data_IF_415047992328
#
_entry.id   IF_415047992328
#
_cell.length_a   1.000
_cell.length_b   1.000
_cell.length_c   1.000
_cell.angle_alpha   90.00
_cell.angle_beta   90.00
_cell.angle_gamma   90.00
#
_symmetry.space_group_name_H-M   'P 1'
#
loop_
_entity.id
_entity.type
_entity.pdbx_description
1 polymer ?
#
# COMPACT_ATOMS: atom_id res chain seq x y z
N UNK A 1 -16.15 16.51 14.47
CA UNK A 1 -15.16 16.86 13.55
C UNK A 1 -13.94 15.47 13.54
N UNK A 2 -13.56 14.47 12.39
CA UNK A 2 -12.33 13.96 12.60
C UNK A 2 -11.52 14.14 12.83
N UNK A 3 -11.41 12.98 13.89
CA UNK A 3 -9.81 13.30 14.74
C UNK A 3 -8.46 12.62 13.71
N UNK A 4 -8.02 13.50 13.45
CA UNK A 4 -6.60 13.24 13.05
C UNK A 4 -5.76 11.51 12.64
N UNK A 5 -6.19 10.81 13.66
CA UNK A 5 -5.53 9.81 14.40
C UNK A 5 -7.06 8.63 13.06
N UNK A 6 -8.09 8.87 13.14
CA UNK A 6 -8.93 8.10 12.70
C UNK A 6 -8.91 8.27 10.87
N UNK A 7 -8.13 9.01 10.48
CA UNK A 7 -7.95 9.62 8.67
C UNK A 7 -6.74 8.86 8.12
N UNK A 8 -6.22 8.83 9.00
CA UNK A 8 -4.15 7.85 9.18
C UNK A 8 -4.70 6.78 9.65
N UNK A 9 -5.81 5.68 10.37
CA UNK A 9 -5.84 4.65 9.92
C UNK A 9 -6.75 3.85 8.72
N UNK A 10 -7.19 4.73 7.95
CA UNK A 10 -8.01 4.81 6.54
C UNK A 10 -6.99 4.47 5.65
N UNK A 11 -5.72 4.77 5.98
CA UNK A 11 -4.52 4.51 4.50
C UNK A 11 -4.09 3.31 4.86
N UNK A 12 -4.10 2.55 4.01
CA UNK A 12 -3.46 1.12 3.85
C UNK A 12 -2.00 1.53 3.04
N UNK A 13 -1.02 0.99 3.10
CA UNK A 13 0.50 0.81 2.14
C UNK A 13 0.60 -0.54 2.09
N UNK A 14 0.90 -0.89 0.69
CA UNK A 14 1.88 -2.35 0.16
C UNK A 14 3.14 -1.29 -0.65
N UNK A 15 4.22 -1.89 -0.39
CA UNK A 15 5.20 -1.77 -1.04
C UNK A 15 5.88 -2.77 -1.18
N UNK A 16 6.41 -2.89 -2.87
CA UNK A 16 6.62 -4.14 -3.77
C UNK A 16 7.46 -4.12 -4.39
N UNK A 17 8.98 -4.90 -4.32
CA UNK A 17 9.29 -4.66 -5.38
C UNK A 17 9.25 -5.14 -7.01
N UNK A 18 9.42 -4.46 -7.96
CA UNK A 18 8.96 -5.71 -9.45
C UNK A 18 10.06 -5.48 -9.92
N UNK A 19 10.52 -6.50 -10.61
CA UNK A 19 12.36 -6.95 -12.07
C UNK A 19 11.15 -5.34 -12.65
N UNK A 20 12.36 -4.94 -13.45
CA UNK A 20 11.69 -3.79 -14.54
C UNK A 20 12.16 -4.29 -15.93
N UNK A 21 12.26 -5.85 -15.81
CA UNK A 21 12.72 -6.85 -17.30
C UNK A 21 11.19 -7.15 -17.55
N UNK A 22 10.55 -6.73 -18.72
CA UNK A 22 9.27 -7.15 -18.88
C UNK A 22 9.20 -8.74 -19.28
N UNK A 23 8.42 -9.21 -18.87
CA UNK A 23 8.40 -10.86 -18.68
C UNK A 23 8.29 -11.50 -20.61
N UNK A 24 8.98 -12.27 -20.68
CA UNK A 24 9.37 -12.77 -21.90
C UNK A 24 10.12 -14.46 -21.74
N UNK A 25 10.33 -14.80 -23.21
CA UNK A 25 10.89 -16.34 -23.04
C UNK A 25 12.73 -16.23 -22.69
N UNK A 26 12.87 -15.40 -23.13
CA UNK A 26 14.09 -15.10 -23.42
C UNK A 26 14.99 -14.75 -21.47
N UNK A 27 13.78 -13.72 -21.13
CA UNK A 27 14.15 -13.74 -19.74
C UNK A 27 14.04 -14.94 -18.23
N UNK A 28 13.17 -15.78 -18.99
CA UNK A 28 12.81 -16.76 -18.81
C UNK A 28 13.76 -17.93 -18.55
N UNK A 29 14.71 -17.99 -20.07
CA UNK A 29 15.72 -18.56 -20.25
C UNK A 29 16.93 -18.55 -19.40
N UNK A 30 17.37 -17.06 -19.24
CA UNK A 30 17.96 -16.47 -18.24
C UNK A 30 17.83 -17.01 -17.08
N UNK A 31 16.88 -16.85 -16.48
CA UNK A 31 16.51 -17.49 -15.30
C UNK A 31 16.89 -19.04 -15.18
N UNK A 32 16.33 -19.62 -15.99
CA UNK A 32 16.70 -20.75 -16.33
C UNK A 32 18.34 -21.47 -15.49
N UNK A 33 19.27 -20.58 -16.46
CA UNK A 33 20.43 -20.70 -16.42
C UNK A 33 20.77 -20.03 -14.78
N UNK A 34 20.32 -19.24 -14.45
CA UNK A 34 20.44 -18.74 -12.64
C UNK A 34 20.41 -20.10 -12.28
N UNK A 35 19.56 -20.80 -12.22
CA UNK A 35 18.80 -21.99 -11.41
C UNK A 35 19.52 -22.97 -11.54
N UNK A 36 20.14 -23.34 -12.67
CA UNK A 36 21.26 -24.41 -13.22
C UNK A 36 22.39 -24.26 -12.15
N UNK A 37 22.77 -23.30 -11.96
CA UNK A 37 24.43 -22.32 -11.71
C UNK A 37 23.82 -22.65 -10.05
N UNK A 38 22.66 -22.50 -8.92
CA UNK A 38 22.68 -21.96 -8.15
C UNK A 38 21.86 -23.29 -7.31
N UNK A 39 21.06 -24.10 -8.05
CA UNK A 39 19.62 -25.77 -7.18
C UNK A 39 20.40 -26.31 -6.27
N UNK A 40 22.23 -25.97 -6.44
CA UNK A 40 22.41 -27.08 -5.75
C UNK A 40 23.73 -26.34 -4.27
N UNK A 41 23.81 -25.04 -4.42
CA UNK A 41 24.37 -24.31 -3.74
C UNK A 41 24.00 -23.88 -2.51
N UNK A 42 25.54 -24.24 -0.95
CA UNK A 42 25.08 -23.52 -0.33
C UNK A 42 25.35 -22.18 0.64
N UNK A 43 26.17 -21.69 -0.60
CA UNK A 43 26.31 -20.28 0.36
C UNK A 43 25.27 -19.35 0.16
N UNK A 44 24.89 -18.80 0.88
CA UNK A 44 24.00 -18.03 0.87
C UNK A 44 23.62 -16.86 0.47
N UNK A 45 24.54 -16.15 -0.85
CA UNK A 45 24.42 -15.16 -1.68
C UNK A 45 24.20 -16.13 -2.99
N UNK A 46 24.64 -17.49 -2.97
CA UNK A 46 24.04 -18.28 -4.29
C UNK A 46 22.59 -18.83 -3.74
N UNK A 47 22.34 -18.88 -2.60
CA UNK A 47 20.40 -19.32 -2.01
C UNK A 47 19.91 -18.45 -2.75
N UNK A 48 20.62 -16.89 -2.17
CA UNK A 48 19.34 -15.73 -2.32
C UNK A 48 19.18 -15.67 -4.17
N UNK A 49 20.43 -16.34 -4.57
CA UNK A 49 20.14 -16.38 -6.73
C UNK A 49 19.24 -17.00 -6.62
N UNK A 50 19.12 -18.20 -6.19
CA UNK A 50 18.04 -18.95 -6.42
C UNK A 50 17.23 -19.11 -6.35
N UNK A 51 16.86 -18.72 -5.48
CA UNK A 51 15.41 -17.98 -4.64
C UNK A 51 14.68 -17.27 -5.67
N UNK A 52 15.66 -15.70 -5.97
CA UNK A 52 15.28 -14.81 -7.06
C UNK A 52 15.29 -15.14 -8.36
N UNK A 53 15.86 -16.16 -9.09
CA UNK A 53 15.63 -16.71 -9.91
C UNK A 53 14.46 -17.40 -10.57
N UNK A 54 14.28 -18.40 -9.51
CA UNK A 54 12.90 -19.41 -9.31
C UNK A 54 11.45 -18.08 -9.14
N UNK A 55 11.74 -16.69 -8.17
CA UNK A 55 10.78 -16.41 -8.73
C UNK A 55 10.59 -15.57 -9.83
N UNK A 56 11.33 -15.30 -10.38
CA UNK A 56 11.14 -14.70 -12.00
C UNK A 56 10.78 -15.75 -13.05
N UNK A 57 11.16 -16.76 -12.95
CA UNK A 57 10.87 -17.85 -13.24
C UNK A 57 9.38 -17.81 -13.38
N UNK A 58 9.12 -18.05 -12.39
CA UNK A 58 7.49 -18.48 -12.02
C UNK A 58 6.87 -17.26 -12.32
N UNK A 59 7.13 -16.42 -12.13
CA UNK A 59 6.57 -14.93 -12.41
C UNK A 59 6.08 -15.01 -13.80
N UNK A 60 7.42 -14.96 -14.61
CA UNK A 60 7.22 -14.90 -15.95
C UNK A 60 6.41 -15.56 -16.72
N UNK A 61 6.89 -17.23 -16.16
CA UNK A 61 5.90 -17.96 -16.93
C UNK A 61 4.64 -17.97 -16.70
N UNK A 62 4.07 -17.67 -15.46
CA UNK A 62 3.07 -17.17 -14.89
C UNK A 62 1.99 -16.58 -15.96
N UNK A 63 2.54 -15.00 -16.16
CA UNK A 63 2.09 -13.82 -16.59
C UNK A 63 1.92 -14.26 -18.23
N UNK A 64 2.92 -14.81 -18.88
CA UNK A 64 2.62 -14.95 -20.39
C UNK A 64 1.90 -16.09 -20.85
N UNK A 65 1.79 -16.78 -19.64
CA UNK A 65 0.27 -18.15 -20.19
C UNK A 65 -1.21 -17.59 -19.93
N UNK A 66 -1.03 -16.40 -19.49
CA UNK A 66 -2.58 -15.78 -19.33
C UNK A 66 -3.06 -15.16 -20.34
N UNK A 67 -2.09 -15.26 -21.79
CA UNK A 67 -2.16 -14.67 -23.23
C UNK A 67 -1.87 -16.07 -24.09
N UNK A 68 -0.59 -16.97 -24.01
CA UNK A 68 0.01 -17.95 -24.78
C UNK A 68 -0.82 -18.85 -26.22
N UNK A 69 -0.73 -18.84 -27.00
CA UNK A 69 -1.17 -19.29 -27.97
C UNK A 69 -0.21 -20.94 -27.91
N UNK A 70 -0.93 -21.52 -29.13
CA UNK A 70 -0.88 -23.03 -28.90
C UNK A 70 0.96 -22.95 -29.00
N UNK A 71 1.36 -22.44 -30.41
CA UNK A 71 3.07 -22.38 -30.74
C UNK A 71 3.80 -22.09 -29.01
N UNK A 72 2.98 -21.30 -28.64
CA UNK A 72 3.72 -20.66 -27.36
C UNK A 72 4.04 -21.43 -26.18
N UNK A 73 2.64 -22.18 -26.14
CA UNK A 73 2.71 -23.43 -24.87
C UNK A 73 3.72 -24.37 -25.11
N UNK A 74 3.91 -25.15 -26.41
CA UNK A 74 4.87 -25.83 -26.91
C UNK A 74 6.69 -25.24 -26.74
N UNK A 75 6.67 -24.10 -26.39
CA UNK A 75 7.82 -23.52 -26.36
C UNK A 75 8.16 -23.82 -24.74
N UNK A 76 6.61 -23.59 -23.96
CA UNK A 76 7.32 -23.46 -22.69
C UNK A 76 6.97 -24.79 -21.64
N UNK A 77 6.77 -26.03 -22.99
CA UNK A 77 7.30 -27.63 -22.42
C UNK A 77 8.19 -27.18 -22.26
N UNK A 78 9.36 -27.29 -23.56
CA UNK A 78 10.90 -27.34 -23.17
C UNK A 78 11.30 -26.56 -22.09
N UNK A 79 11.16 -25.50 -21.44
CA UNK A 79 11.36 -25.08 -20.88
C UNK A 79 10.51 -25.40 -19.15
N UNK A 80 9.37 -25.56 -19.13
CA UNK A 80 9.10 -26.26 -17.86
C UNK A 80 9.90 -28.08 -17.52
N UNK A 81 10.40 -28.85 -18.54
CA UNK A 81 10.95 -29.68 -18.80
C UNK A 81 12.66 -29.63 -18.20
N UNK A 82 13.01 -28.93 -18.78
CA UNK A 82 14.48 -28.24 -18.36
C UNK A 82 14.63 -27.32 -17.32
N UNK A 83 13.33 -26.97 -16.34
CA UNK A 83 13.01 -26.54 -15.08
C UNK A 83 13.11 -28.13 -14.80
N UNK A 84 12.40 -29.16 -14.68
CA UNK A 84 12.30 -29.89 -13.95
C UNK A 84 13.56 -31.03 -14.35
N UNK A 85 14.24 -31.22 -15.38
CA UNK A 85 15.69 -31.85 -15.22
C UNK A 85 16.65 -31.39 -14.48
N UNK A 86 17.00 -29.77 -13.95
CA UNK A 86 17.47 -29.28 -13.16
C UNK A 86 17.61 -29.85 -11.54
N UNK A 87 16.24 -29.98 -11.77
CA UNK A 87 15.82 -30.22 -9.96
C UNK A 87 15.75 -31.52 -9.94
N UNK A 88 16.36 -32.51 -10.62
CA UNK A 88 16.39 -34.25 -10.55
C UNK A 88 16.40 -34.64 -9.17
N UNK A 89 17.85 -34.32 -8.59
CA UNK A 89 18.30 -35.06 -7.62
C UNK A 89 17.37 -33.74 -6.24
N UNK A 90 16.17 -33.97 -5.79
CA UNK A 90 15.11 -33.23 -4.75
C UNK A 90 16.22 -33.72 -3.48
N UNK A 91 17.11 -34.49 -2.65
CA UNK A 91 17.57 -34.63 -1.64
C UNK A 91 18.50 -33.27 -1.27
N UNK A 92 19.24 -33.13 -2.70
CA UNK A 92 20.45 -31.94 -2.71
C UNK A 92 20.25 -30.54 -2.88
N UNK A 93 18.65 -30.36 -3.17
CA UNK A 93 18.62 -28.76 -3.47
C UNK A 93 18.50 -28.17 -2.23
N UNK A 94 18.91 -26.65 -2.87
CA UNK A 94 18.73 -25.75 -1.95
C UNK A 94 17.69 -25.42 -1.25
N UNK A 95 16.70 -25.33 -1.67
CA UNK A 95 15.30 -25.58 -1.22
C UNK A 95 14.19 -26.38 -1.37
N UNK A 96 14.76 -27.40 -0.92
CA UNK A 96 13.54 -28.31 -1.45
C UNK A 96 11.88 -27.89 -1.58
N UNK A 97 11.41 -27.36 -0.23
CA UNK A 97 9.93 -26.71 0.00
C UNK A 97 10.05 -25.65 -1.04
N UNK A 98 10.61 -24.73 -1.38
CA UNK A 98 10.41 -23.58 -2.39
C UNK A 98 10.24 -24.34 -4.05
N UNK A 99 11.72 -25.37 -3.99
CA UNK A 99 10.61 -26.28 -5.37
C UNK A 99 9.43 -26.55 -5.45
N UNK A 100 9.18 -27.75 -4.70
CA UNK A 100 7.40 -27.90 -4.02
C UNK A 100 6.24 -27.00 -4.72
N UNK A 101 6.66 -25.94 -4.34
CA UNK A 101 5.32 -24.72 -3.96
C UNK A 101 5.42 -24.59 -5.64
N UNK A 102 6.95 -24.00 -6.25
CA UNK A 102 7.40 -23.62 -7.58
C UNK A 102 6.60 -24.67 -8.48
N UNK A 103 6.64 -26.01 -8.33
CA UNK A 103 6.18 -27.03 -9.56
C UNK A 103 4.99 -27.40 -9.54
N UNK A 104 4.18 -26.98 -8.07
CA UNK A 104 2.62 -27.41 -8.20
C UNK A 104 2.19 -26.08 -8.81
N UNK A 105 3.06 -24.59 -8.25
CA UNK A 105 2.52 -23.58 -9.25
C UNK A 105 2.19 -23.80 -10.51
N UNK A 106 3.46 -24.04 -11.00
CA UNK A 106 4.01 -24.35 -12.45
C UNK A 106 2.67 -25.16 -12.98
N UNK A 107 2.80 -26.52 -12.69
CA UNK A 107 1.81 -27.36 -13.27
C UNK A 107 0.55 -26.82 -13.28
N UNK A 108 0.24 -26.25 -12.04
CA UNK A 108 -1.28 -26.08 -12.06
C UNK A 108 -1.72 -24.88 -13.01
N UNK A 109 -0.49 -23.79 -13.51
CA UNK A 109 -0.99 -22.44 -14.48
C UNK A 109 -0.99 -23.17 -15.78
N UNK A 110 0.34 -23.64 -16.52
CA UNK A 110 0.46 -24.58 -17.09
C UNK A 110 -0.87 -25.73 -17.70
N UNK A 111 -1.08 -26.34 -16.89
CA UNK A 111 -2.50 -27.05 -17.27
C UNK A 111 -3.43 -26.43 -17.21
N UNK A 112 -3.80 -25.08 -16.79
CA UNK A 112 -5.31 -24.56 -17.11
C UNK A 112 -4.83 -23.68 -18.01
N UNK A 113 -3.37 -23.62 -18.62
CA UNK A 113 -3.36 -22.91 -20.17
C UNK A 113 -3.90 -23.58 -21.16
N UNK A 114 -3.32 -25.07 -20.90
CA UNK A 114 -3.53 -25.84 -22.18
C UNK A 114 -5.23 -26.38 -22.25
N UNK A 115 -5.68 -26.35 -20.71
CA UNK A 115 -7.17 -26.26 -21.15
C UNK A 115 -7.96 -25.36 -21.97
N UNK A 116 -7.56 -23.99 -21.51
CA UNK A 116 -8.13 -22.97 -22.02
C UNK A 116 -8.38 -22.55 -23.66
N UNK A 117 -6.71 -23.08 -24.03
CA UNK A 117 -6.35 -23.28 -25.85
C UNK A 117 -7.29 -24.68 -25.95
N UNK A 118 -7.53 -25.92 -25.24
CA UNK A 118 -7.88 -26.78 -26.12
C UNK A 118 -9.68 -26.77 -26.01
N UNK A 119 -10.42 -26.03 -25.41
CA UNK A 119 -11.90 -25.47 -25.30
C UNK A 119 -11.56 -24.22 -26.59
N UNK A 120 -10.52 -23.46 -26.45
CA UNK A 120 -10.80 -22.49 -28.03
C UNK A 120 -10.43 -23.16 -28.94
N UNK A 121 -9.38 -24.17 -29.80
CA UNK A 121 -8.85 -25.02 -30.91
C UNK A 121 -8.54 -26.02 -30.41
N UNK A 122 -9.25 -27.02 -30.72
CA UNK A 122 -9.02 -28.20 -30.00
C UNK A 122 -7.94 -29.17 -31.31
N UNK A 123 -7.32 -29.62 -30.28
CA UNK A 123 -6.12 -30.27 -31.01
C UNK A 123 -5.79 -31.26 -30.23
N UNK A 124 -4.76 -32.47 -31.15
CA UNK A 124 -4.65 -33.48 -30.49
C UNK A 124 -3.43 -33.45 -29.88
N UNK A 125 -2.53 -33.06 -30.19
CA UNK A 125 -1.14 -32.32 -30.03
C UNK A 125 -1.51 -31.88 -28.27
N UNK A 126 -2.51 -30.81 -28.17
CA UNK A 126 -2.53 -30.35 -26.98
C UNK A 126 -3.40 -31.70 -25.77
N UNK A 127 -4.09 -32.42 -26.55
CA UNK A 127 -4.58 -33.40 -25.70
C UNK A 127 -3.25 -34.26 -25.44
N UNK A 128 -2.62 -34.38 -25.88
CA UNK A 128 -1.47 -35.47 -25.33
C UNK A 128 -0.17 -34.56 -24.44
N UNK A 129 -0.27 -33.04 -24.70
CA UNK A 129 0.23 -32.48 -23.33
C UNK A 129 -0.33 -32.19 -22.21
N UNK A 130 -1.86 -32.35 -21.97
CA UNK A 130 -2.72 -32.77 -21.22
C UNK A 130 -2.59 -33.42 -20.52
N UNK A 131 -2.67 -35.01 -21.20
CA UNK A 131 -2.26 -36.27 -20.87
C UNK A 131 -1.14 -36.53 -19.83
N UNK A 132 0.25 -35.71 -20.41
CA UNK A 132 1.60 -35.96 -19.89
C UNK A 132 1.52 -35.19 -18.65
N UNK A 133 1.21 -33.71 -18.93
CA UNK A 133 0.76 -33.36 -17.22
C UNK A 133 0.28 -33.87 -16.48
N UNK A 134 -0.69 -34.79 -16.84
CA UNK A 134 -2.00 -35.28 -15.98
C UNK A 134 -1.07 -36.25 -15.14
N UNK A 135 -0.33 -37.34 -16.09
CA UNK A 135 0.78 -38.51 -15.43
C UNK A 135 1.51 -37.70 -14.54
N UNK A 136 2.07 -36.62 -15.09
CA UNK A 136 3.47 -36.42 -14.09
C UNK A 136 2.90 -35.46 -12.69
N UNK A 137 1.62 -34.77 -12.86
CA UNK A 137 1.09 -34.15 -11.60
C UNK A 137 0.38 -35.69 -10.40
N UNK A 138 0.10 -36.33 -11.48
CA UNK A 138 -0.31 -37.60 -10.60
C UNK A 138 0.94 -38.74 -9.05
N UNK A 139 2.47 -38.24 -10.60
CA UNK A 139 3.47 -38.87 -9.72
C UNK A 139 4.09 -38.22 -9.01
N UNK A 140 4.10 -36.55 -9.09
CA UNK A 140 4.47 -35.51 -7.77
C UNK A 140 3.61 -35.43 -6.81
N UNK A 141 2.26 -35.94 -6.72
CA UNK A 141 1.16 -35.82 -6.09
C UNK A 141 0.37 -34.44 -5.70
N UNK A 142 0.91 -34.15 -6.78
CA UNK A 142 0.06 -32.55 -7.47
C UNK A 142 -1.31 -32.55 -7.49
N UNK A 143 -1.86 -31.88 -6.84
CA UNK A 143 -3.41 -31.47 -7.15
C UNK A 143 -3.70 -30.64 -8.07
N UNK A 144 -4.25 -30.88 -9.46
CA UNK A 144 -4.49 -29.56 -10.89
C UNK A 144 -5.88 -29.43 -10.35
N UNK A 145 -7.03 -30.28 -9.97
CA UNK A 145 -8.42 -30.04 -9.95
C UNK A 145 -8.94 -30.21 -8.58
N UNK A 146 -10.41 -30.05 -8.33
CA UNK A 146 -11.00 -30.33 -7.12
C UNK A 146 -12.86 -30.37 -7.72
N UNK A 147 -13.67 -31.74 -7.07
CA UNK A 147 -14.72 -31.54 -7.42
C UNK A 147 -15.74 -30.69 -6.83
N UNK A 148 -15.43 -30.72 -5.12
CA UNK A 148 -16.03 -30.32 -3.85
C UNK A 148 -15.54 -28.57 -4.28
N UNK A 149 -16.33 -27.66 -3.85
CA UNK A 149 -16.05 -26.20 -3.90
C UNK A 149 -14.95 -26.20 -3.01
N UNK A 150 -15.70 -26.77 -1.61
CA UNK A 150 -14.63 -26.09 -0.25
C UNK A 150 -13.18 -26.49 -0.54
N UNK A 151 -12.89 -27.98 -1.37
CA UNK A 151 -11.72 -28.59 -2.65
C UNK A 151 -11.07 -27.32 -3.17
N UNK A 152 -12.07 -26.61 -3.65
CA UNK A 152 -11.27 -25.28 -5.07
C UNK A 152 -11.02 -24.34 -4.32
N UNK A 153 -11.49 -23.44 -3.54
CA UNK A 153 -11.41 -22.85 -2.54
C UNK A 153 -10.18 -23.23 -1.62
N UNK A 154 -9.72 -24.16 -1.19
CA UNK A 154 -8.53 -24.82 -0.46
C UNK A 154 -7.06 -24.89 -1.29
N UNK A 155 -7.46 -25.21 -2.71
CA UNK A 155 -6.67 -25.04 -3.61
C UNK A 155 -5.99 -24.26 -3.96
N UNK A 156 -6.76 -23.13 -4.22
CA UNK A 156 -6.97 -21.71 -4.25
C UNK A 156 -6.03 -20.99 -3.91
N UNK A 157 -6.20 -21.11 -2.23
CA UNK A 157 -5.33 -20.88 -1.02
C UNK A 157 -4.13 -21.26 -0.85
N UNK A 158 -3.96 -22.76 -1.13
CA UNK A 158 -2.95 -23.14 -1.08
C UNK A 158 -1.88 -22.66 -2.37
N UNK A 159 -2.36 -22.34 -3.48
CA UNK A 159 -1.57 -21.77 -4.32
C UNK A 159 -0.98 -20.35 -4.36
N UNK A 160 -2.03 -19.54 -3.70
CA UNK A 160 -2.58 -18.24 -3.30
C UNK A 160 -1.26 -18.11 -2.25
N UNK A 161 -0.90 -18.75 -1.05
CA UNK A 161 0.17 -18.91 -0.35
C UNK A 161 1.84 -19.40 -0.37
N UNK A 162 1.45 -20.22 -1.47
CA UNK A 162 2.48 -20.55 -3.01
C UNK A 162 3.17 -19.45 -3.55
N UNK A 163 2.79 -18.72 -3.98
CA UNK A 163 2.54 -17.46 -4.16
C UNK A 163 3.44 -16.22 -3.66
N UNK A 164 3.11 -16.02 -2.28
CA UNK A 164 3.54 -15.45 -1.29
C UNK A 164 4.89 -15.72 -0.90
N UNK A 165 5.39 -17.30 -1.02
CA UNK A 165 7.00 -17.99 -0.39
C UNK A 165 7.62 -17.41 -1.75
N UNK A 166 7.12 -17.94 -2.95
CA UNK A 166 7.57 -17.80 -4.12
C UNK A 166 7.91 -16.27 -4.32
N UNK A 167 7.22 -15.05 -4.18
CA UNK A 167 7.73 -13.56 -4.11
C UNK A 167 8.05 -13.00 -3.08
N UNK A 168 8.97 -13.98 -2.16
CA UNK A 168 9.32 -13.69 -0.96
C UNK A 168 10.68 -12.82 -1.05
N UNK A 169 11.45 -12.91 -2.24
CA UNK A 169 12.95 -12.11 -2.60
C UNK A 169 12.33 -11.09 -2.91
N UNK A 170 11.46 -10.67 -3.42
CA UNK A 170 10.44 -8.86 -3.98
C UNK A 170 9.71 -8.58 -2.37
N UNK A 171 9.30 -9.36 -1.41
CA UNK A 171 9.11 -8.48 -0.77
C UNK A 171 9.55 -7.32 0.03
N UNK A 172 8.51 -6.69 0.60
CA UNK A 172 9.74 -5.57 1.32
C UNK A 172 9.06 -5.70 2.84
N UNK A 173 9.69 -5.83 3.61
CA UNK A 173 9.81 -5.81 4.96
C UNK A 173 9.78 -4.40 5.64
N UNK A 174 9.16 -3.64 6.64
CA UNK A 174 9.01 -2.82 7.11
C UNK A 174 9.17 -2.51 8.61
N UNK A 175 10.14 -1.66 8.60
CA UNK A 175 10.39 -1.48 10.68
C UNK A 175 10.12 -0.03 10.78
N UNK A 176 9.18 0.13 11.74
CA UNK A 176 9.38 1.45 12.02
C UNK A 176 10.16 1.95 13.80
N UNK A 177 10.45 2.65 13.50
CA UNK A 177 11.62 3.53 14.29
C UNK A 177 10.77 4.53 15.52
N UNK A 178 11.24 5.13 16.89
CA UNK A 178 10.27 5.28 17.45
C UNK A 178 11.00 6.82 17.63
N UNK A 179 11.97 7.27 16.30
CA UNK A 179 12.28 8.53 16.77
C UNK A 179 11.30 9.75 16.51
N UNK A 180 10.20 9.45 15.73
CA UNK A 180 9.06 10.06 15.82
C UNK A 180 8.11 10.50 17.03
N UNK A 181 8.23 9.05 17.66
CA UNK A 181 7.41 9.24 19.32
C UNK A 181 8.42 10.31 20.33
N UNK A 182 9.59 10.09 19.87
CA UNK A 182 10.64 10.89 20.82
C UNK A 182 10.21 12.28 20.45
N UNK A 183 10.36 12.90 19.01
CA UNK A 183 10.03 14.26 18.86
C UNK A 183 8.25 14.65 19.37
N UNK A 184 7.81 13.82 19.46
CA UNK A 184 6.10 14.24 19.63
C UNK A 184 6.09 14.25 21.50
N UNK A 185 7.07 13.43 22.29
CA UNK A 185 7.16 13.40 23.45
C UNK A 185 7.86 14.96 23.80
N UNK A 186 9.02 15.24 22.89
CA UNK A 186 9.77 16.79 23.13
C UNK A 186 8.79 18.04 23.52
N UNK A 187 7.66 17.55 22.05
CA UNK A 187 7.07 19.11 22.22
C UNK A 187 5.67 18.66 23.10
N UNK A 188 5.39 17.53 23.75
CA UNK A 188 4.43 17.65 24.66
C UNK A 188 5.05 18.11 25.87
N UNK A 189 6.36 17.86 26.33
CA UNK A 189 7.35 18.10 27.45
C UNK A 189 7.18 19.48 27.35
N UNK A 190 7.35 20.49 26.30
CA UNK A 190 7.39 21.80 25.80
C UNK A 190 6.44 22.24 26.54
N UNK A 191 4.87 22.24 25.63
CA UNK A 191 3.87 22.63 26.46
C UNK A 191 3.60 22.21 28.31
N UNK A 192 3.89 21.21 28.26
CA UNK A 192 3.64 20.77 29.93
C UNK A 192 4.90 21.73 30.67
N UNK A 193 5.61 21.93 29.91
CA UNK A 193 6.70 22.98 30.76
C UNK A 193 6.12 24.33 31.12
N UNK A 194 5.73 24.85 29.73
CA UNK A 194 4.88 26.08 29.86
C UNK A 194 3.87 26.49 30.81
N UNK A 195 3.34 25.27 30.48
CA UNK A 195 1.92 24.80 31.62
C UNK A 195 2.13 25.45 32.77
N UNK A 196 2.99 24.59 33.10
CA UNK A 196 3.75 24.60 34.91
C UNK A 196 3.98 25.61 35.14
N UNK A 197 5.00 26.29 34.04
CA UNK A 197 5.54 27.72 34.03
C UNK A 197 4.05 28.61 34.40
N UNK A 198 3.31 29.02 33.68
CA UNK A 198 1.97 29.27 33.71
C UNK A 198 1.62 29.58 35.68
N UNK A 199 1.34 28.31 35.43
CA UNK A 199 0.35 28.42 37.52
C UNK A 199 1.51 28.21 38.39
N UNK A 200 3.01 27.80 38.54
CA UNK A 200 3.67 28.16 39.40
C UNK A 200 3.70 29.83 39.29
N UNK A 201 3.88 30.60 37.78
CA UNK A 201 3.75 32.61 38.16
C UNK A 201 2.43 32.59 38.65
N UNK A 202 1.11 32.27 38.57
CA UNK A 202 0.29 32.87 38.97
C UNK A 202 -0.08 32.27 40.17
N UNK A 203 1.06 30.99 40.97
CA UNK A 203 0.50 30.92 42.52
C UNK A 203 1.64 31.38 43.29
N UNK A 204 2.64 32.30 42.57
CA UNK A 204 3.74 33.08 43.00
C UNK A 204 3.40 34.43 43.39
N UNK A 205 2.69 34.93 42.28
CA UNK A 205 1.79 36.14 42.43
C UNK A 205 0.71 36.07 43.18
N UNK A 206 0.17 35.59 43.19
CA UNK A 206 -1.14 35.48 44.28
C UNK A 206 -0.77 35.48 46.15
N UNK A 207 0.50 34.45 46.32
CA UNK A 207 1.40 34.20 47.48
C UNK A 207 1.50 35.62 48.04
N UNK A 208 2.33 36.41 46.76
CA UNK A 208 2.73 37.47 47.04
C UNK A 208 1.81 38.88 47.34
N UNK A 209 0.37 38.81 46.89
CA UNK A 209 -0.55 39.79 47.20
C UNK A 209 -1.71 39.44 48.35
N UNK A 210 -1.61 38.38 48.63
CA UNK A 210 -2.64 37.61 49.56
C UNK A 210 -2.50 36.89 50.74
N UNK A 211 -0.46 37.16 50.78
CA UNK A 211 0.14 35.87 51.44
C UNK A 211 -0.22 34.31 51.85
N UNK A 212 0.24 33.52 52.75
CA UNK A 212 0.20 32.52 52.70
C UNK A 212 -1.13 31.76 53.32
N UNK A 213 -1.64 30.97 52.96
CA UNK A 213 -3.20 30.26 53.24
C UNK A 213 -4.47 31.25 53.24
N UNK A 214 -4.38 32.06 52.35
CA UNK A 214 -5.72 33.06 52.18
C UNK A 214 -6.46 32.77 51.57
N UNK A 215 -8.08 32.68 51.57
CA UNK A 215 -9.47 31.88 50.52
C UNK A 215 -8.62 32.45 49.09
N UNK A 216 -8.45 34.28 48.61
CA UNK A 216 -8.22 34.21 47.33
C UNK A 216 -6.97 33.22 46.91
N UNK A 217 -6.14 33.08 47.62
CA UNK A 217 -4.49 32.00 47.36
C UNK A 217 -5.36 30.82 47.07
N UNK A 218 -6.02 30.04 47.88
CA UNK A 218 -6.37 29.08 47.95
C UNK A 218 -7.70 28.95 46.06
N UNK A 219 -8.31 29.96 46.43
CA UNK A 219 -9.35 29.89 45.00
C UNK A 219 -8.48 30.31 43.75
N UNK A 220 -7.16 30.69 43.90
CA UNK A 220 -6.37 31.13 42.48
C UNK A 220 -5.25 30.06 42.30
N UNK A 221 -5.27 29.08 43.00
CA UNK A 221 -4.33 27.86 43.09
C UNK A 221 -5.08 27.06 41.95
N UNK A 222 -6.62 26.71 42.47
CA UNK A 222 -7.73 25.88 42.19
C UNK A 222 -7.64 26.28 40.39
N UNK A 223 -8.19 27.32 40.36
CA UNK A 223 -8.50 27.81 39.45
C UNK A 223 -6.98 27.77 38.02
N UNK A 224 -5.59 28.00 38.81
CA UNK A 224 -4.64 27.84 37.44
C UNK A 224 -4.14 26.48 37.66
N UNK A 225 -4.52 25.52 38.19
CA UNK A 225 -4.58 24.07 38.11
C UNK A 225 -5.38 23.77 36.63
N UNK A 226 -6.19 24.19 36.71
CA UNK A 226 -7.78 24.00 35.68
C UNK A 226 -7.17 24.52 34.00
N UNK A 227 -6.62 25.80 34.54
CA UNK A 227 -6.34 26.35 33.33
C UNK A 227 -5.00 26.09 33.12
N UNK A 228 -4.04 25.57 33.35
CA UNK A 228 -2.51 24.74 32.99
C UNK A 228 -3.18 23.35 32.54
N UNK A 229 -4.07 22.86 32.70
CA UNK A 229 -4.54 21.79 31.69
C UNK A 229 -5.02 21.63 30.20
N UNK A 230 -5.71 23.39 30.39
CA UNK A 230 -6.34 24.20 29.41
C UNK A 230 -5.13 24.17 28.14
N UNK A 231 -4.30 24.78 28.97
CA UNK A 231 -3.08 25.17 28.11
C UNK A 231 -2.53 24.59 27.63
N UNK A 232 -1.89 23.38 28.48
CA UNK A 232 -1.56 22.18 28.28
C UNK A 232 -1.50 21.27 26.95
N UNK A 233 -2.82 21.23 26.97
CA UNK A 233 -3.86 20.41 25.84
C UNK A 233 -3.56 21.24 24.24
N UNK A 234 -4.29 22.60 24.66
CA UNK A 234 -4.07 23.59 23.86
C UNK A 234 -2.56 24.45 22.87
N UNK A 235 -1.78 23.92 23.50
CA UNK A 235 -0.66 24.14 24.00
C UNK A 235 -0.20 22.99 23.08
N UNK A 236 -0.27 21.77 23.69
CA UNK A 236 0.08 20.83 22.43
C UNK A 236 -0.20 20.47 20.90
N UNK A 237 -1.63 20.91 21.34
CA UNK A 237 -1.96 20.57 19.57
C UNK A 237 -1.77 22.06 18.92
N UNK A 238 -1.62 23.06 19.08
CA UNK A 238 -0.76 23.86 18.22
C UNK A 238 0.58 23.71 18.31
N UNK A 239 1.22 23.47 19.15
CA UNK A 239 2.81 23.12 18.73
C UNK A 239 3.03 22.21 18.06
N UNK A 240 1.97 20.87 17.92
CA UNK A 240 1.91 19.81 17.07
C UNK A 240 1.60 20.33 15.79
N UNK A 241 0.70 20.95 15.12
CA UNK A 241 0.45 21.53 14.41
C UNK A 241 1.34 22.55 13.51
N UNK A 242 1.93 23.10 14.71
CA UNK A 242 3.44 24.29 13.72
C UNK A 242 4.26 23.61 13.63
N UNK A 243 4.51 22.52 14.00
CA UNK A 243 5.65 21.93 14.31
C UNK A 243 5.31 20.50 12.92
N UNK A 244 4.26 20.02 12.70
CA UNK A 244 4.22 18.64 11.91
C UNK A 244 4.67 19.06 10.77
N UNK A 245 4.47 20.55 10.19
CA UNK A 245 5.03 20.38 8.65
C UNK A 245 6.38 20.09 8.53
N UNK A 246 7.71 19.76 9.46
CA UNK A 246 8.57 20.34 9.74
C UNK A 246 9.25 18.85 10.39
N UNK A 247 8.41 17.90 11.35
CA UNK A 247 9.07 16.91 11.58
C UNK A 247 7.98 15.84 11.33
N UNK A 248 8.50 14.43 11.44
CA UNK A 248 8.13 13.14 10.69
C UNK A 248 7.82 12.69 12.35
N UNK A 249 6.36 12.22 11.90
CA UNK A 249 5.74 11.40 12.74
C UNK A 249 5.75 9.77 13.00
N UNK A 250 6.34 9.37 12.17
CA UNK A 250 6.44 8.16 11.48
C UNK A 250 7.96 8.18 10.75
N UNK A 251 8.57 6.95 11.57
CA UNK A 251 9.62 7.14 10.28
C UNK A 251 9.96 5.37 9.98
N UNK A 252 10.13 4.93 9.01
CA UNK A 252 10.10 3.13 8.75
C UNK A 252 11.29 2.93 7.70
N UNK A 253 12.29 2.45 7.87
CA UNK A 253 13.10 1.13 7.41
C UNK A 253 12.35 0.76 6.48
N UNK A 254 12.66 0.50 5.34
CA UNK A 254 12.36 -1.04 4.26
C UNK A 254 13.35 -1.72 4.15
N UNK A 255 13.29 -3.10 3.97
CA UNK A 255 14.12 -4.10 3.74
C UNK A 255 13.91 -4.79 2.75
N UNK A 256 15.02 -5.46 1.94
CA UNK A 256 14.76 -6.23 0.68
C UNK A 256 14.77 -7.65 1.46
N UNK A 257 13.24 -8.30 1.23
CA UNK A 257 13.21 -10.05 1.06
C UNK A 257 13.92 -10.21 2.51
N UNK A 258 14.60 -11.44 3.05
CA UNK A 258 15.46 -11.70 4.01
C UNK A 258 17.16 -11.10 4.00
N UNK A 259 17.54 -10.85 3.14
CA UNK A 259 18.51 -10.33 3.26
C UNK A 259 18.95 -8.75 4.10
N UNK A 260 17.95 -8.45 4.57
CA UNK A 260 18.38 -7.42 5.05
C UNK A 260 18.99 -5.84 5.29
N UNK A 261 19.15 -6.35 3.80
CA UNK A 261 19.06 -4.83 2.50
C UNK A 261 18.64 -3.94 2.73
N UNK A 262 19.04 -3.10 3.59
CA UNK A 262 18.14 -1.41 3.01
C UNK A 262 17.97 -1.03 1.74
N UNK A 263 16.77 -1.24 1.38
CA UNK A 263 16.50 -0.24 0.13
C UNK A 263 16.02 1.07 0.65
N UNK A 264 15.01 1.75 1.42
CA UNK A 264 14.26 2.95 1.65
C UNK A 264 13.92 3.30 3.01
N UNK A 265 14.51 4.66 3.41
CA UNK A 265 14.42 5.29 4.43
C UNK A 265 13.41 6.42 4.41
N UNK A 266 11.67 5.88 4.87
CA UNK A 266 10.64 6.04 4.46
C UNK A 266 10.05 7.28 5.98
N UNK A 267 9.96 8.51 5.74
CA UNK A 267 9.26 9.44 6.61
C UNK A 267 8.16 9.81 5.91
N UNK A 268 7.27 10.12 7.02
CA UNK A 268 5.93 10.55 6.84
C UNK A 268 5.07 11.35 8.25
N UNK A 269 4.20 11.83 7.45
CA UNK A 269 3.67 12.73 8.66
C UNK A 269 2.11 13.21 8.04
N UNK A 270 1.26 13.25 8.83
CA UNK A 270 -0.36 13.72 8.83
C UNK A 270 -0.30 14.53 9.37
N UNK A 271 -1.59 16.14 8.60
CA UNK A 271 -1.55 16.59 10.03
C UNK A 271 -2.49 17.62 9.03
N UNK A 272 -3.47 18.71 9.65
CA UNK A 272 -4.31 19.50 9.32
C UNK A 272 -3.83 20.92 8.89
N UNK A 273 -4.04 21.24 7.61
CA UNK A 273 -3.52 22.86 6.94
C UNK A 273 -4.85 23.48 7.35
N UNK A 274 -4.05 25.14 7.16
CA UNK A 274 -4.88 26.02 6.61
C UNK A 274 -4.59 26.42 5.17
N UNK A 275 -5.42 26.73 4.40
CA UNK A 275 -5.36 27.13 3.29
C UNK A 275 -4.41 27.87 2.71
N UNK A 276 -4.08 28.99 3.64
CA UNK A 276 -2.87 30.13 3.24
C UNK A 276 -1.49 29.38 3.48
N UNK A 277 -1.66 27.85 4.27
CA UNK A 277 -0.29 27.70 4.25
C UNK A 277 0.34 26.49 3.45
N UNK A 278 -0.74 26.47 2.45
CA UNK A 278 -0.52 25.36 0.85
C UNK A 278 0.17 25.88 0.29
N UNK A 279 1.45 25.01 -0.55
CA UNK A 279 1.91 25.76 -1.60
C UNK A 279 1.33 26.54 -2.72
N UNK A 280 1.93 27.63 -3.33
CA UNK A 280 0.76 28.44 -4.05
C UNK A 280 0.25 27.88 -5.32
N UNK A 281 0.36 26.84 -6.04
CA UNK A 281 0.10 26.21 -7.05
C UNK A 281 -1.15 25.35 -6.30
N UNK A 282 -1.23 24.89 -5.51
CA UNK A 282 -2.17 23.99 -4.64
C UNK A 282 -3.50 24.92 -4.54
N UNK A 283 -3.25 25.97 -4.08
CA UNK A 283 -4.06 27.50 -3.88
C UNK A 283 -4.42 27.76 -4.85
N UNK A 284 -4.27 28.23 -5.72
CA UNK A 284 -4.65 28.64 -7.20
C UNK A 284 -5.87 27.25 -7.65
N UNK A 285 -5.64 25.92 -7.51
CA UNK A 285 -6.29 25.15 -7.66
C UNK A 285 -7.11 24.99 -6.93
N UNK A 286 -7.29 25.64 -5.77
CA UNK A 286 -8.64 25.58 -4.52
C UNK A 286 -9.44 26.96 -5.10
N UNK A 287 -9.00 27.95 -5.23
CA UNK A 287 -9.46 29.36 -5.94
C UNK A 287 -10.54 28.88 -6.80
N UNK A 288 -10.10 27.85 -8.20
CA UNK A 288 -11.19 27.87 -8.97
C UNK A 288 -12.24 26.54 -8.75
N UNK A 289 -12.54 26.24 -7.30
CA UNK A 289 -13.58 25.51 -7.07
C UNK A 289 -14.97 25.80 -6.93
N UNK A 290 -15.99 25.36 -7.33
CA UNK A 290 -17.02 26.09 -7.34
C UNK A 290 -17.81 26.29 -6.34
N UNK A 291 -18.44 27.66 -5.81
CA UNK A 291 -18.44 28.11 -4.60
C UNK A 291 -20.07 27.65 -3.99
N UNK A 292 -19.92 26.83 -4.58
CA UNK A 292 -21.36 26.05 -3.82
C UNK A 292 -21.03 24.47 -2.78
N UNK A 293 -19.83 24.50 -2.70
CA UNK A 293 -19.25 23.56 -1.96
C UNK A 293 -18.92 24.19 -0.75
N UNK A 294 -19.21 23.55 0.51
CA UNK A 294 -18.65 23.95 1.78
C UNK A 294 -17.58 23.58 1.85
N UNK A 295 -16.45 24.49 1.75
CA UNK A 295 -14.87 24.40 1.87
C UNK A 295 -14.74 24.01 3.85
N UNK A 296 -14.74 23.69 4.03
CA UNK A 296 -13.57 23.29 5.58
C UNK A 296 -12.82 24.19 5.07
N UNK A 297 -12.08 25.15 6.06
CA UNK A 297 -11.04 26.37 5.97
C UNK A 297 -9.33 25.64 6.17
N UNK A 298 -9.53 24.34 6.57
CA UNK A 298 -8.40 23.31 7.09
C UNK A 298 -8.43 22.27 6.16
N UNK A 299 -7.39 22.03 5.76
CA UNK A 299 -7.44 20.54 4.93
C UNK A 299 -6.32 19.46 5.46
N UNK A 300 -6.55 18.20 5.41
CA UNK A 300 -5.70 17.07 6.01
C UNK A 300 -4.46 16.79 4.47
N UNK A 301 -3.20 16.72 5.39
CA UNK A 301 -2.11 16.89 4.46
C UNK A 301 -0.86 15.70 5.15
N UNK A 302 -1.36 14.88 3.90
CA UNK A 302 -0.41 13.61 4.29
C UNK A 302 0.83 13.74 3.55
N UNK A 303 1.84 13.60 4.14
CA UNK A 303 3.29 13.53 3.53
C UNK A 303 4.15 12.86 3.43
N UNK A 304 5.12 12.33 2.73
CA UNK A 304 5.99 11.33 2.53
C UNK A 304 7.16 11.74 2.34
N UNK A 305 8.44 10.87 2.20
CA UNK A 305 9.48 11.72 1.57
C UNK A 305 10.18 9.91 1.63
N UNK A 306 10.90 9.81 1.23
CA UNK A 306 11.28 8.82 0.54
C UNK A 306 13.08 8.87 0.01
N UNK A 307 14.19 8.28 0.94
CA UNK A 307 15.42 8.19 1.10
C UNK A 307 15.40 6.95 0.46
N UNK A 308 15.93 7.05 -0.93
CA UNK A 308 16.70 5.31 -1.33
C UNK A 308 18.18 5.62 -1.23
N UNK A 309 18.44 3.90 -0.47
CA UNK A 309 19.93 3.74 -0.11
C UNK A 309 20.74 3.51 -1.59
N UNK A 310 22.13 3.70 -1.17
CA UNK A 310 23.55 3.27 -1.99
C UNK A 310 22.76 1.62 -2.99
N UNK A 311 22.86 1.40 -1.83
CA UNK A 311 22.34 -0.37 -2.20
C UNK A 311 21.37 -0.21 -3.36
N UNK A 312 20.17 0.37 -2.94
CA UNK A 312 19.42 -0.16 -4.19
C UNK A 312 19.72 0.71 -5.45
N UNK A 313 19.87 2.50 -5.15
CA UNK A 313 20.89 2.89 -6.27
C UNK A 313 21.48 2.58 -7.18
N UNK A 314 22.26 1.20 -7.29
CA UNK A 314 22.92 0.47 -7.40
C UNK A 314 22.62 -0.60 -8.51
N UNK A 315 21.62 -1.12 -7.76
CA UNK A 315 20.54 -1.73 -8.36
C UNK A 315 19.52 -1.38 -9.68
N UNK A 316 19.61 -1.30 -10.55
CA UNK A 316 18.68 -0.58 -11.54
C UNK A 316 17.73 -2.03 -11.78
N UNK A 317 17.94 -3.46 -11.78
CA UNK A 317 17.36 -4.16 -12.13
C UNK A 317 15.29 -4.07 -11.76
N UNK A 318 15.06 -3.69 -10.85
CA UNK A 318 13.83 -3.52 -10.07
C UNK A 318 13.11 -2.36 -9.43
N UNK A 319 12.26 -2.60 -9.73
CA UNK A 319 11.49 -0.74 -9.64
C UNK A 319 10.65 -1.46 -8.31
N UNK A 320 10.59 0.05 -7.46
CA UNK A 320 10.54 0.18 -6.10
C UNK A 320 8.86 0.55 -6.31
N UNK A 321 7.73 0.33 -5.85
CA UNK A 321 6.20 0.66 -5.53
C UNK A 321 5.93 0.25 -4.79
N UNK A 322 4.99 1.84 -4.13
CA UNK A 322 4.81 2.42 -3.02
C UNK A 322 3.47 2.47 -3.30
N UNK A 323 1.94 1.27 -3.13
CA UNK A 323 0.72 1.47 -3.67
C UNK A 323 -0.14 1.91 -1.94
N UNK A 324 -0.62 3.10 -2.23
CA UNK A 324 -0.98 3.75 -1.13
C UNK A 324 -2.71 3.26 -1.52
N UNK A 325 -3.93 2.85 -0.50
CA UNK A 325 -4.78 3.08 -0.41
C UNK A 325 -5.83 3.97 0.06
N UNK A 326 -6.11 4.62 0.23
CA UNK A 326 -7.47 5.23 1.37
C UNK A 326 -8.89 5.32 1.42
N UNK A 327 -9.19 4.27 2.07
CA UNK A 327 -10.11 3.76 1.91
C UNK A 327 -11.21 4.67 3.03
N UNK A 328 -12.28 5.22 2.34
CA UNK A 328 -13.27 6.11 2.62
C UNK A 328 -14.85 5.08 3.34
N UNK A 329 -14.66 3.54 3.42
CA UNK A 329 -16.22 3.16 3.30
C UNK A 329 -16.31 3.41 5.18
N UNK A 330 -15.47 4.15 5.87
CA UNK A 330 -16.00 4.68 7.38
C UNK A 330 -16.55 5.81 7.28
N UNK A 331 -15.88 6.48 6.90
CA UNK A 331 -16.25 8.03 6.37
C UNK A 331 -17.54 8.07 5.46
N UNK A 332 -17.78 7.31 4.51
CA UNK A 332 -18.95 7.46 3.76
C UNK A 332 -20.17 6.90 4.26
N UNK A 333 -19.75 5.75 5.10
CA UNK A 333 -21.01 5.11 6.02
C UNK A 333 -21.48 6.35 7.40
N UNK A 334 -20.65 7.58 7.66
CA UNK A 334 -20.92 8.04 8.43
C UNK A 334 -21.64 9.46 7.97
N UNK A 335 -21.87 9.48 6.28
CA UNK A 335 -22.57 10.82 5.69
C UNK A 335 -24.15 10.72 6.21
N UNK A 336 -25.00 11.75 6.45
CA UNK A 336 -26.33 11.67 6.34
C UNK A 336 -26.95 10.59 5.74
N UNK A 337 -27.95 10.15 5.91
CA UNK A 337 -28.94 9.46 4.98
C UNK A 337 -29.91 10.38 4.28
N UNK A 338 -29.48 11.44 3.43
CA UNK A 338 -30.23 12.64 2.62
C UNK A 338 -30.66 11.78 1.54
N UNK A 339 -31.69 11.09 1.34
CA UNK A 339 -32.29 10.90 0.08
C UNK A 339 -33.36 11.64 -0.29
N UNK A 340 -33.60 12.06 -1.55
CA UNK A 340 -34.62 12.69 -2.48
C UNK A 340 -34.72 11.91 -3.50
N UNK A 341 -36.52 11.30 -3.18
CA UNK A 341 -37.45 10.86 -4.02
C UNK A 341 -37.55 11.82 -5.84
N UNK A 342 -37.28 11.22 -6.44
CA UNK A 342 -37.22 12.13 -7.81
C UNK A 342 -38.32 11.11 -8.72
N UNK A 343 -38.97 11.52 -9.14
CA UNK A 343 -40.39 11.20 -10.08
C UNK A 343 -39.95 11.46 -11.56
N UNK A 344 -40.37 10.24 -12.13
CA UNK A 344 -39.63 10.19 -13.67
C UNK A 344 -40.90 9.62 -14.59
N UNK A 345 -41.15 10.48 -15.70
CA UNK A 345 -42.06 9.86 -16.58
C UNK A 345 -41.23 8.68 -17.76
N UNK A 346 -41.65 7.55 -17.74
CA UNK A 346 -41.26 7.12 -18.26
C UNK A 346 -41.97 5.25 -19.36
N UNK A 347 -42.25 5.12 -20.35
CA UNK A 347 -43.37 4.19 -21.15
C UNK A 347 -44.86 4.52 -20.38
N UNK A 348 -44.88 5.43 -20.24
CA UNK A 348 -46.22 5.92 -19.60
C UNK A 348 -46.56 5.43 -18.13
N UNK A 349 -45.96 5.51 -17.73
CA UNK A 349 -45.55 5.41 -16.09
C UNK A 349 -44.97 6.34 -15.44
N UNK A 350 -45.34 6.88 -13.97
CA UNK A 350 -44.25 7.54 -13.27
C UNK A 350 -43.65 6.58 -12.25
N UNK A 351 -42.34 6.50 -12.47
CA UNK A 351 -41.52 5.65 -11.47
C UNK A 351 -41.24 6.78 -10.72
N UNK A 352 -40.31 5.72 -9.30
CA UNK A 352 -40.25 6.66 -8.78
C UNK A 352 -38.54 6.15 -8.06
N UNK A 353 -37.71 6.74 -8.52
CA UNK A 353 -36.51 6.39 -8.09
C UNK A 353 -35.39 7.12 -6.77
N UNK A 354 -34.79 6.83 -5.72
CA UNK A 354 -34.48 7.25 -4.99
C UNK A 354 -33.13 7.49 -4.73
N UNK A 355 -33.00 9.07 -5.02
CA UNK A 355 -31.98 9.43 -5.51
C UNK A 355 -30.64 10.00 -4.12
N UNK A 356 -29.47 9.46 -3.85
CA UNK A 356 -28.77 9.89 -3.15
C UNK A 356 -28.48 10.89 -3.33
N UNK A 357 -28.16 11.71 -2.33
CA UNK A 357 -26.81 13.06 -2.32
C UNK A 357 -25.74 12.93 -2.56
N UNK A 358 -25.09 13.22 -3.96
CA UNK A 358 -23.44 13.35 -3.82
C UNK A 358 -23.10 14.00 -2.97
N UNK A 359 -21.31 14.09 -2.62
CA UNK A 359 -20.24 14.88 -2.42
C UNK A 359 -19.14 14.59 -3.03
N UNK A 360 -18.44 15.83 -2.67
CA UNK A 360 -17.24 15.44 -3.61
C UNK A 360 -15.76 15.79 -2.69
N UNK A 361 -15.19 14.77 -2.99
CA UNK A 361 -13.63 14.81 -2.08
C UNK A 361 -13.01 15.57 -3.41
N UNK A 362 -12.00 16.02 -3.08
CA UNK A 362 -10.76 16.81 -3.75
C UNK A 362 -9.64 16.27 -3.02
N UNK A 363 -8.68 15.03 -3.97
CA UNK A 363 -7.58 14.66 -3.94
C UNK A 363 -6.69 15.99 -4.86
N UNK A 364 -5.57 15.82 -4.15
CA UNK A 364 -4.75 16.94 -4.33
C UNK A 364 -3.04 16.03 -4.46
N UNK A 365 -2.49 15.72 -5.15
CA UNK A 365 -1.25 14.98 -5.20
C UNK A 365 -0.42 15.62 -5.71
N UNK A 366 0.64 15.97 -4.82
CA UNK A 366 2.00 16.71 -5.76
C UNK A 366 3.22 15.77 -5.11
N UNK A 367 3.59 15.61 -6.14
CA UNK A 367 5.47 14.93 -6.14
C UNK A 367 6.06 15.68 -6.55
N UNK A 368 7.22 15.64 -5.91
CA UNK A 368 8.98 16.57 -6.10
C UNK A 368 9.58 15.89 -6.52
N UNK A 369 10.26 15.41 -7.40
CA UNK A 369 11.16 14.43 -8.05
C UNK A 369 11.95 15.71 -8.74
N UNK A 370 13.44 15.59 -8.13
CA UNK A 370 14.68 16.78 -8.35
C UNK A 370 14.25 18.03 -8.82
N UNK A 371 13.44 18.44 -8.00
CA UNK A 371 13.52 20.20 -7.27
C UNK A 371 12.15 20.52 -8.01
N UNK A 372 11.27 19.95 -8.91
CA UNK A 372 10.07 20.31 -10.00
C UNK A 372 8.85 19.60 -9.68
N UNK A 373 7.83 20.16 -8.63
CA UNK A 373 7.03 19.86 -8.41
C UNK A 373 5.99 19.62 -9.18
N UNK A 374 5.52 18.31 -9.51
CA UNK A 374 4.24 17.68 -10.29
C UNK A 374 3.27 18.02 -9.45
N UNK A 375 1.83 18.32 -10.15
CA UNK A 375 0.63 18.39 -9.29
C UNK A 375 -0.32 17.19 -10.41
N UNK A 376 -1.43 16.53 -9.74
CA UNK A 376 -2.51 16.08 -9.76
C UNK A 376 -3.43 16.28 -9.13
N UNK A 377 -4.42 16.62 -10.00
CA UNK A 377 -5.84 16.79 -9.31
C UNK A 377 -6.95 15.82 -9.60
N UNK A 378 -7.40 15.67 -9.13
CA UNK A 378 -8.82 14.74 -8.66
C UNK A 378 -9.64 15.26 -8.06
N UNK A 379 -11.43 14.88 -8.62
CA UNK A 379 -12.64 14.98 -7.92
C UNK A 379 -13.14 13.63 -7.90
N UNK A 380 -13.07 13.19 -6.67
CA UNK A 380 -13.86 11.76 -6.37
C UNK A 380 -15.44 12.33 -6.08
N UNK A 381 -16.61 11.52 -6.73
CA UNK A 381 -18.03 11.96 -6.68
C UNK A 381 -18.09 10.22 -5.51
N UNK A 382 -18.96 10.55 -4.48
CA UNK A 382 -18.85 9.63 -3.68
C UNK A 382 -20.27 9.87 -2.44
N UNK A 383 -21.27 9.05 -2.51
CA UNK A 383 -22.31 9.18 -1.30
C UNK A 383 -22.29 7.93 -0.33
N UNK A 384 -23.52 7.78 0.14
CA UNK A 384 -23.12 6.78 1.42
C UNK A 384 -23.30 5.56 1.03
N UNK A 385 -23.48 4.89 -0.35
CA UNK A 385 -23.61 3.86 -0.95
C UNK A 385 -21.64 3.17 -1.29
N UNK A 386 -21.18 4.23 -1.55
CA UNK A 386 -19.86 4.01 -2.15
C UNK A 386 -19.32 5.60 -3.07
N UNK A 387 -18.51 4.97 -4.18
CA UNK A 387 -18.02 6.13 -4.80
C UNK A 387 -18.54 5.86 -5.76
N UNK A 388 -19.31 7.15 -6.42
CA UNK A 388 -19.42 6.96 -7.93
C UNK A 388 -18.63 6.94 -9.10
N UNK A 389 -17.63 7.82 -8.87
CA UNK A 389 -16.44 8.50 -10.18
C UNK A 389 -15.34 8.86 -9.26
N UNK A 390 -14.24 8.93 -10.18
CA UNK A 390 -13.06 9.53 -10.17
C UNK A 390 -12.82 10.28 -11.74
N UNK A 391 -12.80 11.78 -11.34
CA UNK A 391 -12.41 12.45 -12.43
C UNK A 391 -11.09 13.09 -12.31
N UNK A 392 -10.14 13.05 -12.97
CA UNK A 392 -9.48 13.79 -12.99
C UNK A 392 -9.13 15.28 -13.43
N UNK A 393 -8.85 16.37 -13.24
CA UNK A 393 -9.44 17.84 -13.50
C UNK A 393 -7.96 18.28 -13.97
N UNK A 394 -7.53 18.60 -15.16
CA UNK A 394 -6.65 19.17 -15.72
C UNK A 394 -6.19 20.54 -15.20
N UNK A 395 -4.93 20.25 -14.90
CA UNK A 395 -4.26 21.38 -13.95
C UNK A 395 -4.11 22.49 -15.36
N UNK A 396 -4.11 22.98 -16.18
CA UNK A 396 -3.62 23.31 -17.92
C UNK A 396 -5.02 23.90 -18.44
N UNK A 397 -6.45 23.46 -17.97
CA UNK A 397 -7.71 24.09 -18.37
C UNK A 397 -7.74 25.18 -17.43
N UNK A 398 -7.07 26.48 -17.65
CA UNK A 398 -7.46 27.77 -17.31
C UNK A 398 -7.90 28.82 -18.35
N UNK A 399 -8.98 28.38 -19.01
CA UNK A 399 -9.43 29.35 -19.73
C UNK A 399 -10.38 30.51 -19.17
#
# INVERSE_FOLDING_TARGET
>A
MLNPHGFYHALMHKQLLTSTTPPSIEAMRQALLAIKQTAYAQAQDNVQRYRKALSHFITDLRILLLSASTSELKQFDELIQSFISIHDNEANLTDVRLYKLSLHQMSYYYYQALLREQKATPSCELENLIAKYTELAQQQQIKLHHESEHGRERLLNKLHLGRKVIHSPYKVSSKMLKNGQVAEQLIFGVAAALAMAFATAVAFATQKIFGNFSTPFFFSLVLSYIFKDRIKELGRQYLLQQFSSKYFQHHFRLYQGNSKHLIVDVKESFFRQSSRKLPKALQAVLKHRPLNEFSDKAHWVYQRRYFFSTYKRKQKTEKFTDELTINLSKSLRALPKILSNHHFYDAKQIKMIPVHKTHYLYLLISQVNDGNPEYAHFRVSASRKGIHGVNRLDTNKTN
#
